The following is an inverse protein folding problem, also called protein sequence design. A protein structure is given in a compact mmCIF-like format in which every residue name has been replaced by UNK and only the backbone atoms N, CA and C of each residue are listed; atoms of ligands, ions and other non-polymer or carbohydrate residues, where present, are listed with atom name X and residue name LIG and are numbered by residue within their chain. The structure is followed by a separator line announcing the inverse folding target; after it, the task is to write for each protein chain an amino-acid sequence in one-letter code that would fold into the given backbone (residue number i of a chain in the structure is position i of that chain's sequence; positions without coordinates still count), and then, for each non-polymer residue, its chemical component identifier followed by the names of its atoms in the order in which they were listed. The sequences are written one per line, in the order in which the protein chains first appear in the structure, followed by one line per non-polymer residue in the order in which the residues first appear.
data_IF_593193886572
#
_entry.id   IF_593193886572
#
_cell.length_a   1.000
_cell.length_b   1.000
_cell.length_c   1.000
_cell.angle_alpha   90.00
_cell.angle_beta   90.00
_cell.angle_gamma   90.00
#
_symmetry.space_group_name_H-M   'P 1'
#
loop_
_entity.id
_entity.type
_entity.pdbx_description
1 polymer ?
#
# COMPACT_ATOMS: atom_id res chain seq x y z
N UNK A 1 -18.41 -20.15 14.11
CA UNK A 1 -17.45 -19.79 12.67
C UNK A 1 -16.33 -19.01 13.52
N UNK A 2 -15.06 -19.37 12.82
CA UNK A 2 -13.99 -19.41 12.75
C UNK A 2 -13.79 -18.17 12.38
N UNK A 3 -13.34 -16.82 13.34
CA UNK A 3 -13.08 -15.45 12.81
C UNK A 3 -11.65 -15.24 12.04
N UNK A 4 -11.49 -14.72 10.98
CA UNK A 4 -10.27 -14.39 10.64
C UNK A 4 -9.81 -12.94 11.19
N UNK A 5 -8.15 -13.39 12.58
CA UNK A 5 -7.77 -11.92 13.00
C UNK A 5 -6.80 -11.06 12.22
N UNK A 6 -6.15 -12.28 11.22
CA UNK A 6 -5.46 -11.15 10.32
C UNK A 6 -5.51 -11.43 8.80
N UNK A 7 -6.29 -10.12 7.99
CA UNK A 7 -6.02 -10.02 6.79
C UNK A 7 -5.41 -9.63 5.76
N UNK A 8 -4.38 -10.45 4.84
CA UNK A 8 -3.70 -9.94 4.50
C UNK A 8 -4.47 -9.31 2.70
N UNK A 9 -4.19 -8.38 1.60
CA UNK A 9 -4.96 -7.82 0.49
C UNK A 9 -3.33 -7.48 -0.16
N UNK A 10 -3.27 -7.91 -0.92
CA UNK A 10 -2.50 -7.36 -2.15
C UNK A 10 -3.42 -6.83 -3.67
N UNK A 11 -2.63 -5.96 -3.28
CA UNK A 11 -3.17 -4.87 -4.52
C UNK A 11 -2.11 -4.26 -5.57
N UNK A 12 -2.58 -4.28 -7.36
CA UNK A 12 -1.84 -3.70 -8.34
C UNK A 12 -2.19 -2.84 -8.48
N UNK A 13 -1.61 -1.56 -8.19
CA UNK A 13 -1.46 -0.09 -9.08
C UNK A 13 -1.96 0.12 -10.14
N UNK A 14 -1.57 -1.17 -10.81
CA UNK A 14 -1.93 -1.06 -12.17
C UNK A 14 -3.36 -1.28 -12.90
N UNK A 15 -4.01 -1.93 -12.01
CA UNK A 15 -5.37 -2.48 -12.10
C UNK A 15 -6.09 -1.44 -10.85
N UNK A 16 -7.85 -1.30 -10.84
CA UNK A 16 -8.85 -0.21 -10.08
C UNK A 16 -8.50 -1.44 -9.13
N UNK A 17 -8.44 -1.27 -8.02
CA UNK A 17 -8.17 -2.43 -6.74
C UNK A 17 -9.56 -1.44 -5.79
N UNK A 18 -10.17 -0.74 -6.18
CA UNK A 18 -11.31 0.27 -5.24
C UNK A 18 -12.26 -0.99 -4.72
N UNK A 19 -12.86 -1.74 -5.28
CA UNK A 19 -13.62 -3.18 -5.04
C UNK A 19 -13.01 -4.14 -4.18
N UNK A 20 -11.72 -4.63 -4.53
CA UNK A 20 -11.11 -5.02 -3.34
C UNK A 20 -10.78 -4.71 -2.15
N UNK A 21 -9.97 -3.48 -2.28
CA UNK A 21 -10.43 -2.19 -1.34
C UNK A 21 -11.77 -2.70 -0.17
N UNK A 22 -12.92 -2.22 -0.94
CA UNK A 22 -13.72 -1.67 -0.29
C UNK A 22 -14.47 -3.56 0.67
N UNK A 23 -13.90 -4.62 -0.33
CA UNK A 23 -14.13 -5.89 0.33
C UNK A 23 -13.38 -6.34 1.64
N UNK A 24 -12.10 -6.13 1.45
CA UNK A 24 -11.21 -6.04 2.54
C UNK A 24 -11.45 -5.54 4.08
N UNK A 25 -11.82 -4.26 3.55
CA UNK A 25 -12.45 -3.59 4.90
C UNK A 25 -13.83 -4.21 5.13
N UNK A 26 -14.33 -4.23 4.41
CA UNK A 26 -16.04 -4.78 5.05
C UNK A 26 -15.97 -6.05 5.89
N UNK A 27 -15.05 -6.72 5.04
CA UNK A 27 -14.27 -8.54 6.20
C UNK A 27 -13.81 -8.09 7.06
N UNK A 28 -13.39 -7.00 7.01
CA UNK A 28 -12.45 -7.16 8.62
C UNK A 28 -13.11 -6.24 9.73
N UNK A 29 -13.53 -5.62 9.42
CA UNK A 29 -14.83 -5.24 10.10
C UNK A 29 -15.93 -6.39 10.73
N UNK A 30 -16.37 -7.03 9.86
CA UNK A 30 -16.72 -8.31 9.96
C UNK A 30 -16.48 -9.12 11.47
N UNK A 31 -15.14 -9.31 11.19
CA UNK A 31 -14.44 -9.89 11.88
C UNK A 31 -13.58 -9.60 13.15
N UNK A 32 -13.53 -8.45 13.09
CA UNK A 32 -13.01 -7.71 13.92
C UNK A 32 -11.42 -7.91 13.86
N UNK A 33 -10.68 -8.13 12.62
CA UNK A 33 -9.60 -8.38 12.30
C UNK A 33 -8.60 -7.17 11.97
N UNK A 34 -7.13 -7.32 11.59
CA UNK A 34 -6.27 -6.82 11.16
C UNK A 34 -6.21 -6.83 9.95
N UNK A 35 -6.23 -5.36 9.24
CA UNK A 35 -6.50 -5.43 7.79
C UNK A 35 -4.92 -5.32 7.37
N UNK A 36 -4.24 -5.73 6.49
CA UNK A 36 -3.00 -5.08 5.83
C UNK A 36 -3.07 -5.21 4.56
N UNK A 37 -2.43 -4.19 3.87
CA UNK A 37 -2.58 -3.42 2.25
C UNK A 37 -1.21 -3.72 2.04
N UNK A 38 -1.01 -4.32 0.48
CA UNK A 38 0.86 -4.44 0.31
C UNK A 38 0.47 -4.22 -1.15
N UNK A 39 1.05 -3.79 -1.61
CA UNK A 39 1.17 -3.16 -2.78
C UNK A 39 2.77 -3.56 -3.59
N UNK A 40 2.64 -4.56 -4.76
CA UNK A 40 3.99 -4.90 -5.61
C UNK A 40 4.62 -3.96 -6.26
N UNK A 41 5.47 -3.26 -6.24
CA UNK A 41 6.51 -2.27 -6.78
C UNK A 41 7.35 -3.03 -7.88
N UNK A 42 7.00 -3.62 -8.79
CA UNK A 42 7.42 -4.61 -9.88
C UNK A 42 9.69 -3.88 -9.86
N UNK A 43 9.21 -2.28 -9.83
CA UNK A 43 10.55 -1.89 -10.24
C UNK A 43 10.68 -0.91 -9.23
N UNK A 44 11.70 -1.44 -8.16
CA UNK A 44 12.89 -0.58 -7.77
C UNK A 44 13.91 -0.03 -8.87
N UNK A 45 13.37 1.17 -8.85
CA UNK A 45 14.72 1.61 -10.18
C UNK A 45 15.83 1.76 -9.73
N UNK A 46 16.59 0.88 -10.34
CA UNK A 46 18.25 0.93 -10.10
C UNK A 46 19.26 2.11 -10.23
N UNK A 47 18.31 3.02 -11.33
CA UNK A 47 18.69 4.35 -11.78
C UNK A 47 17.56 5.56 -11.82
N UNK A 48 17.03 6.65 -10.94
CA UNK A 48 16.05 7.06 -11.76
C UNK A 48 16.49 8.22 -12.18
N UNK A 49 16.54 8.46 -13.50
CA UNK A 49 17.51 9.54 -13.73
C UNK A 49 16.51 10.43 -14.13
N UNK A 50 15.97 11.32 -12.99
CA UNK A 50 15.07 12.59 -13.11
C UNK A 50 16.11 13.69 -13.37
N UNK A 51 16.11 14.86 -14.55
CA UNK A 51 17.45 15.37 -15.09
C UNK A 51 18.03 15.71 -13.57
N UNK A 52 19.18 15.87 -13.64
CA UNK A 52 20.61 15.89 -12.63
C UNK A 52 20.17 16.05 -11.50
N UNK A 53 19.38 14.84 -10.56
CA UNK A 53 19.40 14.49 -9.27
C UNK A 53 19.14 12.85 -9.14
N UNK A 54 20.19 12.57 -8.52
CA UNK A 54 21.04 11.16 -8.25
C UNK A 54 19.76 10.73 -7.04
N UNK A 55 18.50 10.55 -7.69
CA UNK A 55 17.59 10.04 -6.49
C UNK A 55 18.03 8.57 -6.40
N UNK A 56 18.17 8.39 -4.85
CA UNK A 56 18.27 6.56 -4.81
C UNK A 56 16.89 6.00 -4.34
N UNK A 57 16.58 5.10 -4.92
CA UNK A 57 14.88 4.26 -4.33
C UNK A 57 14.96 4.37 -3.37
N UNK A 58 15.88 4.58 -2.09
CA UNK A 58 15.26 4.34 -0.40
C UNK A 58 14.61 5.87 -0.49
N UNK A 59 15.42 6.89 -1.41
CA UNK A 59 14.81 8.08 -1.11
C UNK A 59 13.59 8.11 -1.53
N UNK A 60 12.65 7.58 -2.76
CA UNK A 60 11.81 7.04 -3.29
C UNK A 60 11.02 6.85 -2.47
N UNK A 61 10.80 5.65 -1.91
CA UNK A 61 10.14 5.04 -0.86
C UNK A 61 10.18 5.75 0.58
N UNK A 62 10.97 6.65 1.18
CA UNK A 62 11.08 7.27 1.89
C UNK A 62 9.63 8.48 1.73
N UNK A 63 9.72 9.19 0.74
CA UNK A 63 8.66 10.37 0.36
C UNK A 63 7.42 9.44 -0.09
N UNK A 64 7.58 8.33 -0.27
CA UNK A 64 5.94 7.77 -0.92
C UNK A 64 5.45 7.52 0.65
N UNK A 65 6.59 6.76 1.53
CA UNK A 65 6.11 6.52 2.97
C UNK A 65 5.39 7.48 3.56
N UNK A 66 5.99 8.35 3.58
CA UNK A 66 5.68 10.16 4.68
C UNK A 66 4.23 10.41 4.43
N UNK A 67 3.87 10.50 2.86
CA UNK A 67 3.01 10.75 1.65
C UNK A 67 1.50 10.09 2.23
N UNK A 68 1.40 8.88 2.08
CA UNK A 68 0.89 7.51 2.96
C UNK A 68 0.62 7.76 4.07
N UNK A 69 1.37 8.21 4.97
CA UNK A 69 1.03 8.40 6.92
C UNK A 69 0.14 9.56 6.36
N UNK A 70 0.89 10.68 5.71
CA UNK A 70 0.03 12.24 6.19
C UNK A 70 -1.65 11.71 5.89
N UNK A 71 -1.69 11.11 4.77
CA UNK A 71 -3.31 10.69 4.34
C UNK A 71 -3.65 9.82 5.23
N UNK A 72 -2.98 9.07 6.04
CA UNK A 72 -3.83 8.12 7.58
C UNK A 72 -3.91 8.88 8.15
N UNK A 73 -3.38 10.02 8.68
CA UNK A 73 -3.69 11.24 9.45
C UNK A 73 -4.29 11.76 9.61
N UNK A 74 -4.93 12.68 8.11
CA UNK A 74 -5.94 13.54 8.38
C UNK A 74 -7.41 12.82 7.95
N UNK A 75 -7.23 11.19 8.31
CA UNK A 75 -8.57 10.51 8.37
C UNK A 75 -9.29 10.10 9.70
#
# INVERSE_FOLDING_TARGET
MKRFANILLVVDESTDYSAALKRGAALARQNQARLTVCTIVDTVPSEVRIGAIRITPRQVLDVAISRKREWLEDT
#
